data_IF_349954540478
#
_entry.id   IF_349954540478
#
_cell.length_a   1.000
_cell.length_b   1.000
_cell.length_c   1.000
_cell.angle_alpha   90.00
_cell.angle_beta   90.00
_cell.angle_gamma   90.00
#
_symmetry.space_group_name_H-M   'P 1'
#
loop_
_entity.id
_entity.type
_entity.pdbx_description
1 polymer ?
#
# COMPACT_ATOMS: atom_id res chain seq x y z
N UNK A 1 25.29 44.06 -57.94
CA UNK A 1 25.87 42.77 -57.44
C UNK A 1 25.25 42.25 -56.74
N UNK A 2 24.08 41.28 -56.87
CA UNK A 2 22.98 40.95 -55.49
C UNK A 2 23.38 39.93 -55.59
N UNK A 3 24.16 39.24 -54.33
CA UNK A 3 23.93 37.73 -53.72
C UNK A 3 22.96 36.88 -53.89
N UNK A 4 23.15 35.62 -54.08
CA UNK A 4 22.23 34.77 -54.28
C UNK A 4 21.23 34.02 -53.22
N UNK A 5 20.36 34.26 -53.58
CA UNK A 5 19.08 33.40 -52.43
C UNK A 5 19.40 31.91 -51.59
N UNK A 6 20.30 31.35 -51.66
CA UNK A 6 20.50 30.51 -50.88
C UNK A 6 21.48 30.13 -50.14
N UNK A 7 22.03 31.90 -49.64
CA UNK A 7 22.70 32.32 -48.31
C UNK A 7 21.87 32.58 -47.55
N UNK A 8 20.05 32.96 -47.55
CA UNK A 8 19.40 33.06 -46.93
C UNK A 8 18.88 31.99 -46.43
N UNK A 9 18.73 30.55 -46.92
CA UNK A 9 17.66 29.40 -46.79
C UNK A 9 18.74 28.72 -45.45
N UNK A 10 20.01 28.78 -45.53
CA UNK A 10 21.09 28.08 -44.45
C UNK A 10 20.83 28.59 -43.17
N UNK A 11 20.90 29.63 -43.06
CA UNK A 11 21.03 30.73 -41.80
C UNK A 11 19.66 30.31 -41.05
N UNK A 12 18.77 30.04 -41.88
CA UNK A 12 17.37 30.16 -40.88
C UNK A 12 17.14 28.27 -40.55
N UNK A 13 17.58 27.50 -41.29
CA UNK A 13 18.00 26.36 -40.49
C UNK A 13 18.55 25.87 -39.85
N UNK A 14 20.05 26.48 -39.28
CA UNK A 14 20.95 26.30 -38.40
C UNK A 14 20.13 27.06 -36.94
N UNK A 15 19.15 27.87 -37.30
CA UNK A 15 18.96 28.25 -36.09
C UNK A 15 17.04 27.93 -35.50
N UNK A 16 16.86 26.64 -36.51
CA UNK A 16 15.67 26.07 -35.45
C UNK A 16 15.80 25.16 -35.15
N UNK A 17 16.96 24.26 -35.58
CA UNK A 17 17.90 23.00 -34.85
C UNK A 17 18.29 23.08 -33.44
N UNK A 18 19.29 24.50 -33.47
CA UNK A 18 19.87 25.04 -31.66
C UNK A 18 18.51 25.34 -31.70
N UNK A 19 17.28 26.15 -31.35
CA UNK A 19 16.21 26.16 -30.33
C UNK A 19 15.67 24.77 -30.43
N UNK A 20 15.62 23.83 -31.30
CA UNK A 20 14.90 22.56 -30.97
C UNK A 20 16.11 21.92 -29.58
N UNK A 21 17.43 21.51 -29.91
CA UNK A 21 17.62 21.04 -28.69
C UNK A 21 18.42 21.77 -27.80
N UNK A 22 18.30 22.91 -27.76
CA UNK A 22 17.78 24.17 -26.19
C UNK A 22 16.56 23.39 -25.69
N UNK A 23 15.21 23.43 -26.62
CA UNK A 23 13.99 22.94 -25.43
C UNK A 23 14.25 21.81 -25.30
N UNK A 24 14.52 20.97 -25.49
CA UNK A 24 14.99 19.68 -25.43
C UNK A 24 15.64 19.05 -23.88
N UNK A 25 17.03 19.92 -24.19
CA UNK A 25 18.00 19.93 -23.04
C UNK A 25 17.09 21.17 -21.68
N UNK A 26 16.62 21.92 -22.12
CA UNK A 26 15.88 23.05 -21.17
C UNK A 26 14.25 22.21 -20.02
N UNK A 27 13.61 20.96 -21.20
CA UNK A 27 12.84 20.66 -20.60
C UNK A 27 13.44 18.92 -19.93
N UNK A 28 14.26 18.51 -20.16
CA UNK A 28 15.07 17.70 -19.40
C UNK A 28 16.00 18.09 -18.13
N UNK A 29 16.12 19.07 -17.53
CA UNK A 29 16.54 20.25 -16.49
C UNK A 29 15.95 20.09 -15.85
N UNK A 30 14.43 21.19 -16.44
CA UNK A 30 13.22 21.48 -15.35
C UNK A 30 12.71 20.04 -15.00
N UNK A 31 12.49 19.34 -15.03
CA UNK A 31 11.61 18.24 -14.61
C UNK A 31 12.30 17.71 -14.03
N UNK A 32 13.68 17.76 -13.66
CA UNK A 32 14.08 17.29 -12.81
C UNK A 32 14.44 18.12 -11.16
N UNK A 33 13.95 19.41 -11.62
CA UNK A 33 13.90 20.47 -10.46
C UNK A 33 12.56 20.54 -10.12
N UNK A 34 11.94 19.58 -10.72
CA UNK A 34 9.96 19.93 -9.74
C UNK A 34 10.05 18.24 -9.69
N UNK A 35 10.93 17.50 -9.79
CA UNK A 35 10.52 15.98 -9.11
C UNK A 35 10.65 15.90 -7.68
N UNK A 36 11.87 16.26 -6.94
CA UNK A 36 12.55 16.27 -5.81
C UNK A 36 11.63 17.33 -4.92
N UNK A 37 11.05 18.25 -5.30
CA UNK A 37 9.64 18.84 -4.21
C UNK A 37 8.70 18.52 -3.98
N UNK A 38 8.21 17.96 -4.86
CA UNK A 38 6.95 17.28 -5.05
C UNK A 38 6.56 15.72 -3.24
N UNK A 39 7.67 15.35 -3.65
CA UNK A 39 8.19 14.07 -2.73
C UNK A 39 8.45 14.49 -1.43
N UNK A 40 8.70 15.94 -1.14
CA UNK A 40 9.73 16.26 0.04
C UNK A 40 7.93 17.28 0.60
N UNK A 41 7.12 17.55 -0.19
CA UNK A 41 6.14 17.96 -0.19
C UNK A 41 5.12 17.32 0.98
N UNK A 42 4.90 15.97 -0.01
CA UNK A 42 4.47 14.55 0.64
C UNK A 42 4.85 14.38 1.78
N UNK A 43 6.41 14.46 2.22
CA UNK A 43 6.95 13.94 3.83
C UNK A 43 6.35 14.74 5.11
N UNK A 44 5.51 15.59 4.90
CA UNK A 44 5.34 16.28 6.09
C UNK A 44 3.51 16.99 6.23
N UNK A 45 2.61 15.30 6.80
CA UNK A 45 1.23 15.86 7.16
C UNK A 45 0.89 16.99 7.32
N UNK A 46 1.50 17.86 8.14
CA UNK A 46 1.07 19.15 8.74
C UNK A 46 1.27 20.52 8.11
N UNK A 47 1.79 20.37 7.17
CA UNK A 47 1.97 21.62 6.14
C UNK A 47 0.44 21.80 5.66
N UNK A 48 -0.07 23.19 5.42
CA UNK A 48 -1.27 23.41 4.97
C UNK A 48 -0.95 23.04 3.12
N UNK A 49 -0.21 22.92 2.75
CA UNK A 49 -0.40 22.50 1.16
C UNK A 49 -0.38 20.97 1.37
N UNK A 50 -0.09 20.33 1.91
CA UNK A 50 -0.15 19.17 2.30
C UNK A 50 -1.61 18.64 2.08
N UNK A 51 -2.11 19.53 3.07
CA UNK A 51 -3.86 19.18 3.39
C UNK A 51 -4.45 19.38 2.10
N UNK A 52 -3.98 20.60 1.40
CA UNK A 52 -4.85 20.75 0.20
C UNK A 52 -4.50 19.86 -0.65
N UNK A 53 -3.47 19.97 -1.14
CA UNK A 53 -2.97 18.71 -2.26
C UNK A 53 -3.92 17.44 -1.64
N UNK A 54 -3.64 16.67 -0.96
CA UNK A 54 -4.37 15.71 -0.56
C UNK A 54 -6.06 15.59 -0.31
N UNK A 55 -6.50 16.77 0.24
CA UNK A 55 -7.84 16.83 -0.19
C UNK A 55 -7.95 16.70 -1.46
N UNK A 56 -7.51 17.56 -2.60
CA UNK A 56 -7.72 17.49 -4.15
C UNK A 56 -7.41 15.61 -4.56
N UNK A 57 -6.75 15.23 -3.87
CA UNK A 57 -6.17 13.58 -4.55
C UNK A 57 -7.45 12.44 -3.92
N UNK A 58 -8.32 13.16 -2.23
CA UNK A 58 -9.34 12.11 -2.17
C UNK A 58 -10.54 12.32 -2.54
N UNK A 59 -10.48 14.09 -2.44
CA UNK A 59 -12.16 14.04 -3.03
C UNK A 59 -12.41 14.79 -4.29
N UNK A 60 -11.54 15.01 -5.28
CA UNK A 60 -11.43 15.44 -6.46
C UNK A 60 -11.68 14.59 -7.86
N UNK A 61 -11.70 15.02 -8.73
CA UNK A 61 -11.44 14.00 -9.97
C UNK A 61 -9.68 14.26 -10.40
N UNK A 62 -9.43 15.01 -9.85
CA UNK A 62 -8.12 15.26 -10.10
C UNK A 62 -7.03 14.12 -9.49
N UNK A 63 -7.71 13.62 -8.49
CA UNK A 63 -7.21 12.26 -7.90
C UNK A 63 -7.76 11.05 -8.85
N UNK A 64 -8.57 10.74 -9.41
CA UNK A 64 -8.76 10.21 -10.03
C UNK A 64 -8.02 10.03 -11.48
N UNK A 65 -7.94 11.28 -11.68
CA UNK A 65 -6.91 11.49 -13.13
C UNK A 65 -5.53 11.18 -12.68
N UNK A 66 -5.03 11.48 -11.72
CA UNK A 66 -3.73 11.02 -11.42
C UNK A 66 -3.28 9.44 -11.04
N UNK A 67 -4.68 9.10 -10.47
CA UNK A 67 -4.27 7.64 -10.41
C UNK A 67 -4.55 6.99 -11.78
N UNK A 68 -5.57 7.00 -12.23
CA UNK A 68 -5.59 6.52 -14.33
C UNK A 68 -3.99 6.73 -14.89
N UNK A 69 -3.11 8.30 -13.83
CA UNK A 69 -1.83 8.16 -14.76
C UNK A 69 -0.61 7.43 -14.26
N UNK A 70 -0.77 7.47 -12.88
CA UNK A 70 -0.23 6.42 -12.21
C UNK A 70 0.04 4.31 -13.18
N UNK A 71 -1.71 4.16 -13.13
CA UNK A 71 -1.83 3.13 -13.78
C UNK A 71 -0.93 3.05 -15.56
N UNK A 72 -1.17 3.97 -15.89
CA UNK A 72 -0.85 4.02 -17.26
C UNK A 72 0.80 4.03 -17.11
N UNK A 73 1.79 4.63 -16.69
CA UNK A 73 2.77 4.46 -16.47
C UNK A 73 3.69 3.31 -15.18
N UNK A 74 2.33 2.79 -14.51
CA UNK A 74 2.58 1.53 -14.19
C UNK A 74 2.71 0.30 -15.15
N UNK A 75 1.75 0.10 -16.46
CA UNK A 75 1.95 -0.55 -17.12
C UNK A 75 3.15 -0.33 -18.37
N UNK A 76 2.94 0.88 -18.64
CA UNK A 76 4.78 1.33 -19.57
C UNK A 76 6.15 0.30 -18.32
N UNK A 77 6.08 0.73 -17.50
CA UNK A 77 7.24 0.28 -16.65
C UNK A 77 7.28 -1.05 -16.01
N UNK A 78 6.02 -1.67 -15.66
CA UNK A 78 6.10 -3.23 -15.90
C UNK A 78 4.91 -3.53 -15.98
N UNK A 79 5.15 -4.38 -16.99
CA UNK A 79 4.16 -4.72 -17.71
C UNK A 79 3.75 -6.49 -17.71
N UNK A 80 4.55 -6.78 -17.00
CA UNK A 80 4.41 -8.00 -16.26
C UNK A 80 3.93 -7.61 -14.92
N UNK A 81 3.63 -6.77 -14.05
CA UNK A 81 3.39 -6.66 -12.73
C UNK A 81 5.00 -5.74 -12.02
N UNK A 82 5.02 -5.35 -11.44
CA UNK A 82 6.35 -5.22 -10.31
C UNK A 82 6.92 -6.36 -9.83
N UNK A 83 5.93 -7.26 -9.67
CA UNK A 83 6.88 -8.05 -8.97
C UNK A 83 5.95 -9.90 -9.67
N UNK A 84 6.44 -10.72 -9.84
CA UNK A 84 5.96 -12.19 -10.02
C UNK A 84 5.65 -12.46 -8.71
N UNK A 85 4.04 -12.82 -9.18
CA UNK A 85 3.11 -13.71 -7.24
C UNK A 85 2.85 -15.17 -7.50
N UNK A 86 3.00 -15.53 -6.60
CA UNK A 86 2.23 -16.89 -6.88
C UNK A 86 1.10 -17.84 -6.08
N UNK A 87 0.14 -18.17 -6.38
CA UNK A 87 -0.81 -18.26 -5.59
C UNK A 87 -0.69 -19.34 -4.13
N UNK A 88 -1.48 -19.19 -3.57
CA UNK A 88 -1.11 -19.87 -2.12
C UNK A 88 -2.23 -20.63 -1.84
N UNK A 89 -2.65 -21.95 -1.88
CA UNK A 89 -3.36 -22.66 -1.42
C UNK A 89 -3.68 -23.24 0.23
N UNK A 90 -4.61 -22.69 0.61
CA UNK A 90 -4.78 -23.16 1.90
C UNK A 90 -6.32 -24.26 2.09
N UNK A 91 -6.56 -25.42 1.68
CA UNK A 91 -7.44 -26.68 2.19
C UNK A 91 -8.81 -26.15 1.14
N UNK A 92 -8.54 -25.57 0.10
CA UNK A 92 -9.52 -25.18 -0.88
C UNK A 92 -9.78 -24.19 -1.04
N UNK A 93 -9.32 -23.17 -0.26
CA UNK A 93 -9.29 -21.57 -0.44
C UNK A 93 -7.61 -21.37 -1.78
N UNK A 94 -7.83 -20.66 -2.28
CA UNK A 94 -6.71 -19.64 -3.21
C UNK A 94 -6.59 -18.51 -3.29
N UNK A 95 -5.73 -18.33 -2.68
CA UNK A 95 -5.28 -16.82 -2.43
C UNK A 95 -3.78 -16.36 -3.33
N UNK A 96 -4.14 -15.41 -4.37
CA UNK A 96 -3.68 -14.97 -5.80
C UNK A 96 -3.10 -13.61 -5.14
N UNK A 97 -1.88 -13.27 -4.78
CA UNK A 97 -1.26 -11.81 -4.83
C UNK A 97 -1.79 -11.11 -6.18
N UNK A 98 -1.75 -9.81 -6.96
CA UNK A 98 -2.22 -9.69 -7.74
C UNK A 98 -0.97 -8.25 -7.83
N UNK A 99 -0.11 -8.36 -8.61
CA UNK A 99 0.94 -7.27 -8.78
C UNK A 99 0.42 -5.76 -9.53
N UNK A 100 0.34 -4.87 -9.14
CA UNK A 100 -0.89 -3.75 -9.45
C UNK A 100 -0.06 -2.82 -9.18
N UNK A 101 -0.11 -1.17 -10.43
CA UNK A 101 0.45 -0.19 -10.15
C UNK A 101 2.18 -0.37 -9.86
N UNK A 102 2.79 0.48 -9.17
CA UNK A 102 4.41 0.28 -9.15
C UNK A 102 4.74 -0.74 -8.04
N UNK A 103 3.73 -0.73 -6.73
CA UNK A 103 4.02 -1.08 -5.79
C UNK A 103 3.61 -1.79 -5.05
N UNK A 104 1.67 -1.43 -5.27
CA UNK A 104 0.21 -2.50 -4.82
C UNK A 104 0.18 -3.65 -4.83
N UNK A 105 -0.03 -4.51 -4.14
CA UNK A 105 -0.61 -5.51 -3.91
C UNK A 105 -2.32 -5.57 -4.21
N UNK A 106 -3.28 -6.15 -4.94
CA UNK A 106 -4.65 -6.47 -4.97
C UNK A 106 -4.66 -7.77 -4.12
N UNK A 107 -5.52 -8.21 -4.18
CA UNK A 107 -5.36 -9.51 -3.50
C UNK A 107 -7.16 -10.63 -4.35
N UNK A 108 -6.50 -11.68 -5.02
CA UNK A 108 -7.93 -12.61 -5.28
C UNK A 108 -7.93 -14.24 -4.80
N UNK A 109 -8.88 -13.84 -3.31
CA UNK A 109 -9.34 -15.09 -2.79
C UNK A 109 -10.38 -15.80 -3.12
N UNK A 110 -9.95 -17.24 -4.01
CA UNK A 110 -11.05 -17.85 -4.54
C UNK A 110 -11.39 -19.33 -3.27
N UNK A 111 -13.08 -19.57 -3.30
CA UNK A 111 -13.00 -20.80 -2.44
C UNK A 111 -13.07 -21.75 -4.19
N UNK A 112 -12.42 -22.84 -4.20
CA UNK A 112 -11.95 -23.72 -4.96
C UNK A 112 -13.31 -24.48 -5.37
N UNK A 113 -14.12 -24.57 -4.59
CA UNK A 113 -15.05 -26.02 -4.62
C UNK A 113 -16.41 -25.17 -5.45
N UNK A 114 -16.71 -23.90 -5.32
CA UNK A 114 -17.92 -23.04 -5.78
C UNK A 114 -17.21 -22.12 -6.39
N UNK A 115 -16.23 -22.59 -6.92
CA UNK A 115 -15.81 -21.30 -8.01
C UNK A 115 -16.05 -19.46 -7.73
N UNK A 116 -16.18 -19.15 -7.24
CA UNK A 116 -16.32 -18.20 -6.63
C UNK A 116 -14.97 -17.16 -5.70
N UNK A 117 -14.84 -15.81 -6.02
CA UNK A 117 -13.96 -15.30 -5.61
C UNK A 117 -14.20 -13.42 -4.84
N UNK A 118 -13.64 -13.35 -4.26
CA UNK A 118 -13.32 -12.17 -3.15
C UNK A 118 -12.30 -11.27 -3.73
N UNK A 119 -12.09 -10.27 -3.98
CA UNK A 119 -11.24 -9.04 -4.40
C UNK A 119 -10.88 -8.11 -3.57
N UNK A 120 -9.70 -8.17 -2.92
CA UNK A 120 -9.38 -7.24 -1.94
C UNK A 120 -8.69 -6.16 -2.33
N UNK A 121 -8.65 -4.89 -2.09
CA UNK A 121 -8.34 -3.70 -2.75
C UNK A 121 -8.09 -3.52 -4.43
N UNK A 122 -8.95 -4.02 -5.44
CA UNK A 122 -8.78 -3.74 -6.62
C UNK A 122 -8.51 -2.41 -7.53
N UNK A 123 -7.28 -2.80 -7.33
CA UNK A 123 -6.63 -1.01 -7.84
C UNK A 123 -6.64 -1.00 -9.53
N UNK A 124 -6.15 -1.96 -10.17
CA UNK A 124 -6.29 -2.08 -11.83
C UNK A 124 -7.84 -2.70 -11.66
N UNK A 125 -8.68 -2.21 -12.14
CA UNK A 125 -9.84 -3.50 -12.40
C UNK A 125 -9.33 -4.35 -13.63
N UNK A 126 -8.65 -3.72 -14.72
CA UNK A 126 -8.61 -4.76 -15.90
C UNK A 126 -7.30 -6.17 -15.42
N UNK A 127 -6.37 -5.24 -14.54
CA UNK A 127 -5.09 -6.45 -14.67
C UNK A 127 -6.15 -8.01 -13.87
N UNK A 128 -7.28 -7.08 -12.33
CA UNK A 128 -8.04 -8.20 -11.72
C UNK A 128 -8.56 -9.09 -12.22
N UNK A 129 -9.50 -8.36 -13.64
CA UNK A 129 -9.99 -9.00 -14.86
C UNK A 129 -10.04 -10.04 -15.48
N UNK A 130 -8.42 -9.73 -15.62
CA UNK A 130 -8.08 -10.52 -16.48
C UNK A 130 -7.57 -11.85 -15.74
N UNK A 131 -7.23 -11.77 -14.26
CA UNK A 131 -7.21 -12.99 -13.22
C UNK A 131 -8.29 -13.40 -13.04
N UNK A 132 -9.18 -13.13 -12.56
CA UNK A 132 -11.16 -13.76 -12.60
C UNK A 132 -10.84 -14.60 -14.08
N UNK A 133 -10.96 -14.19 -15.31
CA UNK A 133 -10.67 -15.27 -16.11
C UNK A 133 -9.76 -16.20 -16.47
N UNK A 134 -8.99 -15.94 -16.48
CA UNK A 134 -7.98 -16.69 -16.14
C UNK A 134 -8.45 -17.70 -15.19
N UNK A 135 -9.05 -17.86 -13.84
CA UNK A 135 -9.29 -18.83 -13.05
C UNK A 135 -10.36 -19.48 -13.15
N UNK A 136 -11.50 -18.47 -13.88
CA UNK A 136 -12.40 -19.07 -14.44
C UNK A 136 -13.13 -19.00 -13.30
N UNK A 137 -13.75 -17.97 -12.26
CA UNK A 137 -14.07 -17.96 -11.18
C UNK A 137 -14.88 -16.71 -11.04
N UNK A 138 -16.37 -16.53 -10.31
CA UNK A 138 -17.12 -15.43 -10.73
C UNK A 138 -16.91 -14.81 -9.70
N UNK A 139 -16.82 -13.52 -9.65
CA UNK A 139 -16.83 -12.15 -8.42
C UNK A 139 -17.83 -12.20 -7.52
N UNK A 140 -18.26 -11.72 -6.44
CA UNK A 140 -19.09 -11.89 -6.05
C UNK A 140 -18.92 -10.87 -4.91
N UNK A 141 -17.90 -10.40 -3.94
CA UNK A 141 -17.52 -9.63 -3.11
C UNK A 141 -16.34 -8.77 -3.64
N UNK A 142 -15.73 -7.39 -2.96
CA UNK A 142 -15.19 -6.59 -2.87
C UNK A 142 -14.92 -6.08 -1.97
N UNK A 143 -13.59 -6.62 -0.95
CA UNK A 143 -13.32 -6.02 0.09
C UNK A 143 -12.20 -4.78 -0.03
N UNK A 144 -12.79 -3.41 0.51
CA UNK A 144 -11.92 -2.17 0.21
C UNK A 144 -11.46 -2.05 1.25
N UNK A 145 -9.74 -2.11 1.81
CA UNK A 145 -9.70 -1.75 3.27
C UNK A 145 -9.89 0.05 3.37
N UNK A 146 -9.55 1.03 2.39
CA UNK A 146 -9.80 2.31 2.54
C UNK A 146 -9.66 2.76 1.42
N UNK A 147 -9.82 4.38 1.20
CA UNK A 147 -10.68 5.23 0.03
C UNK A 147 -9.74 5.39 -0.87
N UNK A 148 -8.20 5.39 -1.04
CA UNK A 148 -7.07 6.08 -1.98
C UNK A 148 -7.47 5.43 -2.82
N UNK A 149 -7.04 5.76 -3.78
CA UNK A 149 -7.54 5.75 -5.14
C UNK A 149 -6.72 4.05 -6.12
N UNK A 150 -4.76 3.45 -5.04
CA UNK A 150 -4.64 2.91 -5.58
C UNK A 150 -4.83 1.59 -4.84
N UNK A 151 -5.60 2.04 -4.26
CA UNK A 151 -6.58 -0.04 -3.40
C UNK A 151 -8.16 0.30 -3.93
N UNK A 152 -9.08 1.42 -4.04
CA UNK A 152 -10.36 1.35 -4.50
C UNK A 152 -10.51 2.11 -5.62
N UNK A 153 -9.53 2.31 -6.66
CA UNK A 153 -9.69 2.65 -8.21
C UNK A 153 -10.81 1.61 -8.93
N UNK A 154 -10.32 0.63 -8.70
CA UNK A 154 -10.92 -0.29 -9.64
C UNK A 154 -12.28 -0.99 -8.91
N UNK A 155 -13.15 -0.50 -7.92
CA UNK A 155 -14.09 -1.00 -7.23
C UNK A 155 -15.32 -0.63 -8.45
N UNK A 156 -15.96 0.64 -8.68
CA UNK A 156 -16.54 0.82 -9.90
C UNK A 156 -16.57 0.50 -11.07
N UNK A 157 -15.45 -0.18 -11.44
CA UNK A 157 -15.10 -0.44 -12.91
C UNK A 157 -15.32 -1.69 -12.79
N UNK A 158 -14.80 -2.95 -11.50
CA UNK A 158 -15.33 -4.25 -11.58
C UNK A 158 -16.67 -4.60 -11.24
N UNK A 159 -17.55 -3.87 -10.86
CA UNK A 159 -19.17 -3.96 -10.42
C UNK A 159 -19.60 -3.43 -11.30
N UNK A 160 -19.16 -2.92 -12.66
CA UNK A 160 -20.02 -2.71 -14.12
C UNK A 160 -19.88 -3.81 -15.05
N UNK A 161 -18.82 -4.88 -14.66
CA UNK A 161 -18.23 -5.68 -15.07
C UNK A 161 -19.28 -6.99 -14.56
N UNK A 162 -19.48 -7.01 -13.01
CA UNK A 162 -20.18 -8.17 -12.30
C UNK A 162 -20.84 -7.26 -11.37
N UNK A 163 -22.11 -7.27 -12.34
CA UNK A 163 -23.12 -6.08 -11.41
C UNK A 163 -23.71 -6.61 -9.85
N UNK A 164 -23.60 -8.21 -10.17
CA UNK A 164 -24.01 -8.71 -8.37
C UNK A 164 -23.08 -8.40 -7.62
N UNK A 165 -21.94 -8.41 -7.83
CA UNK A 165 -20.63 -7.62 -7.33
C UNK A 165 -21.14 -7.08 -5.79
N UNK A 166 -21.06 -7.45 -4.56
CA UNK A 166 -21.06 -5.92 -3.28
C UNK A 166 -19.53 -5.75 -3.02
N UNK A 167 -19.74 -4.61 -2.63
CA UNK A 167 -18.67 -3.53 -2.46
C UNK A 167 -18.76 -3.41 -0.84
N UNK A 168 -17.67 -4.01 -0.22
CA UNK A 168 -18.18 -3.92 1.32
C UNK A 168 -16.49 -2.78 1.60
N UNK A 169 -16.73 -2.39 2.72
CA UNK A 169 -16.04 -1.26 3.66
C UNK A 169 -16.23 -0.04 4.37
N UNK A 170 -15.90 0.46 5.23
CA UNK A 170 -16.60 1.39 6.04
C UNK A 170 -17.03 2.62 5.39
N UNK A 171 -18.64 2.65 5.62
CA UNK A 171 -18.75 4.27 5.35
C UNK A 171 -18.22 5.61 5.84
N UNK A 172 -17.64 5.70 6.88
CA UNK A 172 -16.51 6.76 7.24
C UNK A 172 -15.83 6.99 6.55
N UNK A 173 -15.29 6.32 5.30
CA UNK A 173 -14.15 6.67 4.18
C UNK A 173 -14.51 7.18 2.74
N UNK A 174 -15.61 7.23 2.73
CA UNK A 174 -16.33 7.65 1.32
C UNK A 174 -15.94 6.39 0.52
N UNK A 175 -15.87 5.40 0.52
CA UNK A 175 -15.38 4.32 -0.26
C UNK A 175 -16.15 4.30 -1.98
N UNK A 176 -15.40 4.53 -2.98
CA UNK A 176 -15.74 4.60 -4.19
C UNK A 176 -16.63 2.95 -4.79
N UNK A 177 -17.47 3.69 -5.37
CA UNK A 177 -18.44 2.02 -5.18
C UNK A 177 -19.13 1.31 -4.13
N UNK A 178 -19.11 1.94 -2.96
CA UNK A 178 -19.63 1.37 -1.69
C UNK A 178 -21.21 0.53 -1.56
N UNK A 179 -21.73 -0.42 -1.34
CA UNK A 179 -22.80 -0.84 -1.40
C UNK A 179 -23.28 -1.40 -0.32
N UNK A 180 -22.25 -2.38 0.76
CA UNK A 180 -22.60 -2.79 1.85
C UNK A 180 -21.37 -2.17 2.82
N UNK A 181 -21.91 -1.16 3.60
CA UNK A 181 -21.01 -0.52 4.85
C UNK A 181 -20.90 -1.79 5.73
N UNK A 182 -19.61 -1.16 6.47
CA UNK A 182 -19.58 -2.46 7.74
C UNK A 182 -18.43 -1.58 8.88
N UNK A 183 -19.02 -2.04 9.78
CA UNK A 183 -18.39 -1.76 11.35
C UNK A 183 -17.57 -2.77 11.73
N UNK A 184 -17.05 -2.36 12.95
CA UNK A 184 -16.04 -3.06 13.19
C UNK A 184 -16.81 -4.61 13.98
N UNK A 185 -16.25 -5.54 13.70
CA UNK A 185 -16.47 -7.01 13.71
C UNK A 185 -18.13 -7.86 12.86
N UNK A 186 -17.94 -6.69 11.98
CA UNK A 186 -19.00 -7.28 11.33
C UNK A 186 -18.65 -8.65 10.18
N UNK A 187 -19.16 -9.25 9.99
CA UNK A 187 -18.55 -10.60 8.95
C UNK A 187 -19.19 -10.39 7.63
N UNK A 188 -18.41 -11.15 7.17
CA UNK A 188 -18.62 -11.40 5.29
C UNK A 188 -18.16 -12.70 4.82
N UNK A 189 -19.57 -13.26 4.51
CA UNK A 189 -19.35 -14.59 3.71
C UNK A 189 -19.67 -14.92 2.55
N UNK A 190 -19.09 -15.73 1.75
CA UNK A 190 -18.75 -15.63 0.32
C UNK A 190 -17.99 -17.24 0.14
N UNK A 191 -19.25 -17.96 0.00
CA UNK A 191 -19.11 -19.81 -0.10
C UNK A 191 -18.66 -19.76 1.27
N UNK A 192 -16.96 -20.93 1.10
CA UNK A 192 -16.35 -20.95 2.65
C UNK A 192 -15.14 -19.88 2.43
N UNK A 193 -15.56 -18.86 1.96
CA UNK A 193 -14.74 -17.63 2.48
C UNK A 193 -15.55 -16.67 3.87
N UNK A 194 -15.62 -16.43 5.06
CA UNK A 194 -15.39 -16.16 6.23
C UNK A 194 -14.54 -15.28 6.85
N UNK A 195 -14.83 -13.95 6.02
CA UNK A 195 -14.53 -12.49 6.73
C UNK A 195 -14.53 -11.84 7.69
N UNK A 196 -13.78 -11.62 9.04
CA UNK A 196 -14.09 -10.56 9.79
C UNK A 196 -13.65 -9.77 9.64
N UNK A 197 -14.09 -8.05 9.61
CA UNK A 197 -13.67 -6.76 9.14
C UNK A 197 -13.56 -5.73 10.48
N UNK A 198 -12.37 -5.58 10.55
CA UNK A 198 -11.77 -4.94 11.82
C UNK A 198 -11.29 -3.48 11.32
N UNK A 199 -12.59 -2.87 11.98
CA UNK A 199 -12.42 -0.78 12.20
C UNK A 199 -11.13 -0.86 12.76
N UNK A 200 -9.95 0.13 11.61
CA UNK A 200 -8.47 -0.06 11.75
C UNK A 200 -8.31 1.54 11.18
N UNK A 201 -8.85 2.81 12.30
CA UNK A 201 -8.53 4.21 11.65
C UNK A 201 -6.75 4.30 12.07
N UNK A 202 -6.08 5.39 11.27
CA UNK A 202 -5.22 5.80 11.03
C UNK A 202 -4.84 6.07 10.02
N UNK A 203 -4.24 5.24 9.11
CA UNK A 203 -3.92 5.83 7.54
C UNK A 203 -4.99 6.79 7.25
N UNK A 204 -6.28 6.09 6.97
CA UNK A 204 -7.45 6.93 7.03
C UNK A 204 -8.33 6.58 7.95
N UNK A 205 -9.08 7.83 8.00
CA UNK A 205 -10.33 7.88 9.28
C UNK A 205 -11.15 6.82 9.30
N UNK A 206 -11.27 6.08 8.27
CA UNK A 206 -11.92 4.61 7.55
C UNK A 206 -11.44 3.85 7.45
N UNK A 207 -10.18 3.25 7.15
CA UNK A 207 -9.67 2.00 7.12
C UNK A 207 -10.18 0.82 8.20
N UNK A 208 -10.14 -0.04 7.48
CA UNK A 208 -10.61 -1.55 7.61
C UNK A 208 -9.61 -2.80 7.65
N UNK A 209 -9.29 -3.36 7.40
CA UNK A 209 -8.73 -4.93 7.64
C UNK A 209 -9.14 -5.52 8.03
N UNK A 210 -9.22 -7.01 7.11
CA UNK A 210 -10.01 -7.93 6.55
C UNK A 210 -9.24 -9.45 6.96
N UNK A 211 -9.96 -10.05 8.07
CA UNK A 211 -9.01 -11.22 8.49
C UNK A 211 -10.10 -12.71 8.48
N UNK A 212 -9.42 -13.16 7.03
CA UNK A 212 -10.15 -14.47 6.70
C UNK A 212 -10.27 -16.05 8.00
N UNK A 213 -10.91 -16.62 8.45
CA UNK A 213 -11.20 -17.43 9.11
C UNK A 213 -10.35 -18.60 8.77
N UNK A 214 -9.22 -18.87 8.74
CA UNK A 214 -8.77 -20.17 8.22
C UNK A 214 -9.60 -21.50 9.11
N UNK A 215 -8.98 -21.05 10.82
CA UNK A 215 -8.98 -22.25 11.41
C UNK A 215 -10.76 -23.04 11.05
N UNK A 216 -11.96 -22.61 10.50
CA UNK A 216 -13.01 -22.74 9.48
C UNK A 216 -12.77 -23.76 8.43
N UNK A 217 -11.27 -23.61 7.91
CA UNK A 217 -11.23 -24.79 6.93
C UNK A 217 -9.75 -25.83 7.47
N UNK A 218 -9.60 -25.62 8.65
CA UNK A 218 -8.16 -26.18 8.64
C UNK A 218 -7.21 -25.62 8.42
N UNK A 219 -6.97 -24.39 8.32
CA UNK A 219 -5.47 -23.53 8.36
C UNK A 219 -5.54 -22.07 9.02
N UNK A 220 -4.13 -21.58 9.33
CA UNK A 220 -3.90 -20.22 9.62
C UNK A 220 -4.74 -18.98 8.97
N UNK A 221 -5.44 -18.48 10.07
CA UNK A 221 -5.83 -17.21 9.37
C UNK A 221 -5.18 -16.05 8.56
N UNK A 222 -6.23 -15.56 7.72
CA UNK A 222 -5.31 -14.33 6.53
C UNK A 222 -5.37 -12.85 6.56
N UNK A 223 -4.89 -12.15 7.92
CA UNK A 223 -5.13 -11.02 7.47
C UNK A 223 -4.71 -9.99 6.31
N UNK A 224 -5.96 -9.18 5.64
CA UNK A 224 -5.66 -8.33 4.46
C UNK A 224 -5.91 -6.75 5.11
N UNK A 225 -4.52 -6.61 5.30
CA UNK A 225 -3.94 -5.27 6.19
C UNK A 225 -4.44 -3.57 5.38
N UNK A 226 -4.38 -3.88 3.96
CA UNK A 226 -4.36 -2.59 3.69
C UNK A 226 -2.97 -1.51 3.75
N UNK A 227 -2.76 -0.72 4.48
CA UNK A 227 -2.38 0.78 4.66
C UNK A 227 -1.98 0.55 6.30
N UNK A 228 -2.35 -0.44 6.90
CA UNK A 228 -2.13 -0.39 8.34
C UNK A 228 -0.67 -0.80 8.40
N UNK A 229 -0.77 -1.61 8.29
CA UNK A 229 0.68 -2.42 8.75
C UNK A 229 1.34 -3.53 7.15
N UNK A 230 2.54 -2.93 6.80
CA UNK A 230 3.34 -3.64 6.22
C UNK A 230 4.20 -4.54 6.89
N UNK A 231 4.90 -5.67 5.99
CA UNK A 231 6.11 -6.43 6.52
C UNK A 231 7.33 -5.46 6.79
N UNK A 232 7.80 -5.52 7.88
CA UNK A 232 8.50 -4.41 9.16
C UNK A 232 8.19 -2.69 9.11
N UNK A 233 7.33 -2.65 8.61
CA UNK A 233 6.26 -1.29 8.53
C UNK A 233 4.88 -0.84 9.43
N UNK A 234 4.67 0.32 9.30
CA UNK A 234 3.43 0.65 9.08
C UNK A 234 2.50 1.54 8.30
N UNK A 235 1.66 2.04 7.84
CA UNK A 235 1.10 3.22 7.08
C UNK A 235 1.65 4.65 7.80
N UNK A 236 1.54 5.56 6.92
CA UNK A 236 1.56 6.61 7.46
C UNK A 236 0.17 7.45 8.16
N UNK A 237 0.29 8.28 8.95
CA UNK A 237 -0.78 8.58 9.23
C UNK A 237 -1.78 9.86 9.05
N UNK A 238 -1.80 9.83 7.50
CA UNK A 238 -2.64 10.67 7.06
C UNK A 238 -4.14 11.68 8.07
N UNK A 239 -4.90 10.90 8.41
CA UNK A 239 -6.15 11.32 8.95
C UNK A 239 -6.30 10.97 10.62
N UNK A 240 -5.17 10.00 10.94
CA UNK A 240 -5.52 9.54 12.29
C UNK A 240 -4.26 10.10 13.31
N UNK A 241 -4.27 9.88 14.41
CA UNK A 241 -3.14 9.90 15.36
C UNK A 241 -2.52 9.26 15.83
N UNK A 242 -0.68 9.34 16.79
CA UNK A 242 -0.62 8.08 17.11
C UNK A 242 -1.30 7.48 17.69
N UNK A 243 -1.72 7.65 18.80
CA UNK A 243 -2.65 6.70 19.80
C UNK A 243 -3.99 6.21 19.17
N UNK A 244 -4.86 6.69 17.60
CA UNK A 244 -5.36 6.11 17.33
C UNK A 244 -4.98 4.71 16.13
N UNK A 245 -3.63 5.23 15.60
CA UNK A 245 -2.79 3.85 14.85
C UNK A 245 -2.34 3.36 16.30
N UNK A 246 -1.85 3.14 16.83
CA UNK A 246 -1.77 2.45 17.86
C UNK A 246 -2.54 0.88 18.88
N UNK A 247 -3.87 1.77 18.66
CA UNK A 247 -5.50 1.19 18.78
C UNK A 247 -5.16 -0.06 17.67
N UNK A 248 -5.10 0.51 16.83
CA UNK A 248 -5.36 -0.33 15.24
C UNK A 248 -4.19 -1.40 15.73
N UNK A 249 -2.61 -1.07 15.52
CA UNK A 249 -1.78 -2.04 15.62
C UNK A 249 -2.11 -2.83 16.68
N UNK A 250 -2.69 -2.89 17.92
CA UNK A 250 -2.21 -3.81 18.79
C UNK A 250 -3.69 -4.11 18.52
N UNK A 251 -4.66 -4.09 18.22
CA UNK A 251 -5.64 -5.29 17.21
C UNK A 251 -4.96 -6.11 16.29
N UNK A 252 -3.87 -5.87 15.84
CA UNK A 252 -2.99 -6.33 14.86
C UNK A 252 -2.42 -7.51 15.55
N UNK A 253 -1.39 -6.98 16.67
CA UNK A 253 -0.79 -7.43 18.11
C UNK A 253 -1.10 -8.78 18.50
N UNK A 254 -2.98 -8.49 18.92
CA UNK A 254 -3.27 -9.82 19.57
C UNK A 254 -3.42 -10.93 18.62
N UNK A 255 -3.52 -10.85 17.48
CA UNK A 255 -3.92 -12.04 16.20
C UNK A 255 -2.93 -12.89 16.55
N UNK A 256 -3.21 -14.32 16.25
CA UNK A 256 -2.42 -14.85 16.76
C UNK A 256 -1.18 -15.15 15.75
N UNK A 257 -0.11 -15.86 16.12
CA UNK A 257 1.45 -15.73 15.54
C UNK A 257 1.14 -16.65 14.22
N UNK A 258 0.71 -17.33 13.89
CA UNK A 258 0.74 -17.71 12.66
C UNK A 258 -0.33 -17.20 11.56
N UNK A 259 -0.99 -16.21 12.14
CA UNK A 259 -1.61 -15.46 11.31
C UNK A 259 -0.79 -14.77 10.11
N UNK A 260 -1.15 -15.43 8.87
CA UNK A 260 -0.38 -15.22 7.42
C UNK A 260 -1.11 -13.56 7.23
N UNK A 261 0.25 -12.35 7.15
CA UNK A 261 -0.24 -10.80 6.97
C UNK A 261 0.18 -10.91 4.88
N UNK A 262 -0.83 -10.40 4.64
CA UNK A 262 -1.52 -9.90 3.28
C UNK A 262 -1.31 -8.30 3.27
N UNK A 263 -0.54 -7.85 2.93
CA UNK A 263 0.14 -6.04 2.67
C UNK A 263 -0.42 -5.56 1.64
N UNK A 264 -0.82 -4.21 1.86
CA UNK A 264 -1.42 -3.65 1.00
C UNK A 264 -0.28 -3.03 -0.21
N UNK A 265 1.19 -2.97 0.07
CA UNK A 265 2.02 -2.87 -1.13
C UNK A 265 4.02 -3.76 -0.62
N UNK A 266 4.26 -3.84 -1.77
CA UNK A 266 5.95 -4.19 -1.31
C UNK A 266 6.80 -3.28 -0.76
N UNK A 267 6.63 -2.96 0.52
CA UNK A 267 7.26 -1.95 1.02
C UNK A 267 8.64 -2.69 1.90
N UNK A 268 8.96 -3.63 1.78
CA UNK A 268 9.31 -4.73 2.72
C UNK A 268 10.99 -3.83 2.94
N UNK A 269 11.74 -3.91 1.72
CA UNK A 269 13.07 -3.97 1.75
C UNK A 269 12.62 -2.24 2.15
N UNK A 270 12.45 -1.66 2.17
CA UNK A 270 13.00 0.11 2.69
C UNK A 270 12.35 0.09 3.78
N UNK A 271 11.46 -0.53 4.02
CA UNK A 271 10.83 -1.12 5.58
C UNK A 271 12.28 -1.06 6.39
N UNK A 272 12.94 -2.97 6.41
CA UNK A 272 13.69 -2.87 6.74
C UNK A 272 15.02 -2.36 7.16
N UNK A 273 15.42 -1.69 5.87
CA UNK A 273 16.52 -0.75 6.00
C UNK A 273 16.43 0.39 7.41
N UNK A 274 14.57 0.87 7.20
CA UNK A 274 14.75 1.84 8.44
C UNK A 274 14.88 0.91 9.63
N UNK A 275 13.96 -0.16 9.95
CA UNK A 275 13.87 -0.98 11.04
C UNK A 275 15.75 -1.08 11.50
N UNK A 276 16.71 -1.50 10.45
CA UNK A 276 17.79 -0.85 11.17
C UNK A 276 18.48 0.37 11.70
N UNK A 277 18.08 1.33 11.20
CA UNK A 277 18.78 2.34 12.27
C UNK A 277 18.13 1.90 13.34
N UNK A 278 16.84 1.58 13.68
CA UNK A 278 16.23 1.92 14.98
C UNK A 278 16.77 0.58 16.00
N UNK A 279 17.27 -0.64 15.30
CA UNK A 279 17.16 -1.75 15.88
C UNK A 279 18.53 -2.56 15.16
N UNK A 280 19.84 -2.02 15.15
CA UNK A 280 20.94 -2.55 14.46
C UNK A 280 21.16 -3.58 15.12
N UNK A 281 20.47 -4.18 15.94
CA UNK A 281 21.15 -5.59 16.33
C UNK A 281 19.99 -6.26 16.08
N UNK A 282 19.01 -6.67 16.15
CA UNK A 282 18.11 -7.32 15.84
C UNK A 282 18.10 -8.40 14.77
N UNK A 283 19.09 -9.49 15.26
CA UNK A 283 19.00 -10.83 14.39
C UNK A 283 17.75 -11.51 13.34
N UNK A 284 16.23 -11.32 14.17
CA UNK A 284 15.60 -11.57 13.47
C UNK A 284 15.23 -10.52 12.04
N UNK A 285 15.29 -9.19 12.53
CA UNK A 285 15.11 -8.35 11.08
C UNK A 285 16.32 -8.99 10.05
N UNK A 286 17.64 -8.43 10.45
CA UNK A 286 18.82 -8.85 9.81
C UNK A 286 18.00 -10.18 8.68
N UNK A 287 18.35 -11.46 9.19
CA UNK A 287 17.50 -12.79 8.26
C UNK A 287 16.39 -12.23 7.88
N UNK A 288 15.22 -11.81 8.25
CA UNK A 288 14.08 -11.51 7.46
C UNK A 288 14.85 -10.17 6.05
N UNK A 289 15.89 -9.11 6.64
CA UNK A 289 16.19 -8.52 5.23
C UNK A 289 16.83 -9.18 3.92
N UNK A 290 17.88 -10.03 4.46
CA UNK A 290 18.40 -11.22 3.73
C UNK A 290 17.30 -11.89 3.00
N UNK A 291 16.39 -12.27 3.29
CA UNK A 291 15.39 -13.02 2.62
C UNK A 291 14.75 -12.11 1.35
N UNK A 292 14.33 -11.14 2.17
CA UNK A 292 13.56 -9.81 1.45
C UNK A 292 14.73 -9.70 0.08
N UNK A 293 16.05 -9.48 0.24
CA UNK A 293 16.84 -9.09 -0.97
C UNK A 293 17.04 -10.03 -2.15
N UNK A 294 16.88 -11.88 -1.82
CA UNK A 294 16.79 -12.68 -2.54
C UNK A 294 15.83 -12.70 -3.05
N UNK A 295 14.27 -12.48 -2.85
CA UNK A 295 13.09 -12.41 -3.04
C UNK A 295 13.42 -11.33 -4.04
N UNK A 296 13.55 -10.11 -4.19
CA UNK A 296 13.25 -8.93 -4.49
C UNK A 296 14.60 -8.96 -5.80
N UNK A 297 15.65 -9.98 -5.50
CA UNK A 297 16.50 -9.98 -6.61
C UNK A 297 16.17 -10.92 -7.71
N UNK A 298 15.27 -11.12 -7.47
CA UNK A 298 14.33 -12.06 -8.61
C UNK A 298 12.98 -11.76 -8.73
N UNK A 299 12.88 -10.50 -8.59
CA UNK A 299 11.63 -9.52 -8.54
C UNK A 299 9.89 -10.74 -8.16
N UNK A 300 10.36 -11.28 -7.05
CA UNK A 300 9.25 -12.08 -6.40
C UNK A 300 9.09 -11.37 -5.20
N UNK A 301 7.60 -11.64 -5.31
CA UNK A 301 6.77 -10.63 -3.63
C UNK A 301 7.05 -11.59 -2.58
N UNK A 302 7.16 -10.34 -1.40
CA UNK A 302 7.76 -10.52 -0.22
C UNK A 302 6.86 -11.21 0.60
N UNK A 303 5.65 -11.09 0.02
CA UNK A 303 4.40 -11.50 0.94
C UNK A 303 3.67 -13.02 0.86
N UNK A 304 3.15 -13.63 1.77
CA UNK A 304 2.62 -13.21 2.95
C UNK A 304 4.35 -13.33 3.87
N UNK A 305 3.90 -12.17 5.26
CA UNK A 305 4.90 -13.02 6.09
C UNK A 305 4.01 -13.87 6.95
N UNK A 306 3.83 -13.89 8.35
CA UNK A 306 3.51 -14.36 9.54
C UNK A 306 3.35 -12.71 10.75
N UNK A 307 2.48 -12.75 11.54
CA UNK A 307 2.08 -12.06 12.88
C UNK A 307 3.37 -12.36 14.11
N UNK A 308 3.26 -13.16 14.15
CA UNK A 308 5.03 -13.57 14.46
C UNK A 308 5.75 -13.08 14.12
N UNK A 309 5.82 -13.88 12.96
CA UNK A 309 7.30 -12.86 12.40
C UNK A 309 7.34 -11.26 12.55
N UNK A 310 6.68 -11.00 12.33
CA UNK A 310 6.55 -9.06 12.33
C UNK A 310 6.49 -8.90 13.79
N UNK A 311 6.00 -9.48 14.81
CA UNK A 311 6.60 -9.19 16.32
C UNK A 311 7.59 -9.00 16.62
N UNK A 312 8.70 -10.21 16.32
CA UNK A 312 9.85 -9.72 16.13
C UNK A 312 10.89 -8.45 15.30
N UNK A 313 10.26 -8.27 14.52
CA UNK A 313 11.11 -7.24 13.70
C UNK A 313 10.76 -5.84 13.19
N UNK A 314 9.45 -6.06 12.98
CA UNK A 314 8.24 -4.61 12.76
C UNK A 314 8.06 -3.59 14.14
N UNK A 315 9.08 -2.66 13.97
CA UNK A 315 9.56 -1.76 15.10
C UNK A 315 8.53 -1.40 15.50
N UNK A 316 7.33 -1.02 14.55
CA UNK A 316 5.74 -0.36 14.76
C UNK A 316 5.32 -1.59 15.38
N UNK A 317 5.28 -2.91 15.16
CA UNK A 317 4.40 -3.73 16.13
C UNK A 317 5.34 -4.00 17.71
N UNK A 318 6.27 -3.66 18.10
CA UNK A 318 7.37 -3.05 19.04
C UNK A 318 7.35 -2.08 20.27
N UNK A 319 6.53 -1.47 19.65
CA UNK A 319 6.08 -0.37 20.46
C UNK A 319 6.39 -0.18 21.98
N UNK A 320 6.12 -1.75 22.60
CA UNK A 320 5.78 -1.47 24.40
C UNK A 320 7.98 -2.08 24.15
N UNK A 321 8.17 -2.35 23.35
CA UNK A 321 9.68 -2.71 23.87
C UNK A 321 10.97 -2.11 24.81
N UNK A 322 11.49 -2.61 25.71
CA UNK A 322 12.41 -1.56 26.59
C UNK A 322 13.42 -1.00 25.37
N UNK A 323 13.93 -1.94 24.92
CA UNK A 323 15.47 -1.93 23.41
C UNK A 323 14.59 -1.13 22.64
N UNK A 324 14.01 -0.87 21.84
CA UNK A 324 13.55 0.11 21.08
C UNK A 324 13.01 1.70 21.89
N UNK A 325 12.47 1.31 23.08
CA UNK A 325 12.87 2.65 23.78
C UNK A 325 13.56 3.41 24.09
N UNK A 326 15.01 2.66 24.58
CA UNK A 326 15.94 2.78 24.41
C UNK A 326 17.27 3.44 23.71
N UNK A 327 16.86 2.55 22.08
CA UNK A 327 17.30 2.59 20.74
C UNK A 327 17.29 3.97 20.13
N UNK A 328 15.84 4.64 20.74
CA UNK A 328 15.17 5.88 19.99
C UNK A 328 15.49 7.18 21.63
N UNK A 329 16.13 6.77 22.70
CA UNK A 329 16.38 7.77 23.61
C UNK A 329 15.23 8.17 24.11
N UNK A 330 14.04 7.71 24.29
CA UNK A 330 12.30 8.00 25.04
C UNK A 330 12.49 6.79 26.27
N UNK A 331 11.84 8.12 26.98
CA UNK A 331 11.54 7.51 28.53
C UNK A 331 10.56 7.83 28.68
N UNK A 332 9.64 7.01 29.55
CA UNK A 332 8.45 7.32 30.10
C UNK A 332 8.37 8.34 31.05
N UNK A 333 7.45 9.76 31.16
CA UNK A 333 7.52 10.97 32.01
C UNK A 333 6.56 9.65 33.87
N UNK A 334 7.11 10.23 34.35
CA UNK A 334 6.76 9.97 36.10
C UNK A 334 4.83 9.54 36.17
N UNK A 335 4.20 11.04 35.02
CA UNK A 335 2.90 10.90 35.71
C UNK A 335 2.53 10.79 33.77
N UNK A 336 2.93 10.05 32.86
CA UNK A 336 2.76 9.51 31.48
C UNK A 336 2.02 7.88 31.84
N UNK A 337 0.38 7.56 31.37
CA UNK A 337 0.28 6.60 30.98
C UNK A 337 0.88 5.81 29.98
N UNK A 338 0.99 4.79 30.50
CA UNK A 338 1.59 3.51 29.81
C UNK A 338 1.59 3.60 27.77
N UNK A 339 0.05 3.76 27.68
CA UNK A 339 -0.36 3.44 26.26
C UNK A 339 -0.15 4.75 25.49
N UNK A 340 -0.05 6.02 26.80
CA UNK A 340 0.17 7.86 25.93
C UNK A 340 1.83 7.18 25.79
N UNK A 341 2.56 6.96 26.36
CA UNK A 341 3.78 6.76 25.91
C UNK A 341 4.15 5.72 25.29
N UNK A 342 3.30 4.66 24.76
CA UNK A 342 3.64 3.85 23.69
C UNK A 342 3.17 5.03 22.39
N UNK A 343 2.33 5.47 22.38
CA UNK A 343 1.72 6.18 21.48
C UNK A 343 2.88 7.10 20.91
N UNK A 344 3.53 7.92 21.92
CA UNK A 344 4.78 9.03 21.58
C UNK A 344 5.62 7.85 21.49
N UNK A 345 6.34 7.01 21.16
CA UNK A 345 7.32 5.96 20.82
C UNK A 345 7.00 5.92 19.48
N UNK A 346 5.70 5.72 19.06
CA UNK A 346 4.81 5.67 17.64
C UNK A 346 5.07 6.68 16.39
N UNK A 347 5.19 7.71 17.30
CA UNK A 347 4.97 9.19 17.28
C UNK A 347 6.16 9.33 16.53
N UNK A 348 7.08 9.16 17.57
CA UNK A 348 8.34 9.24 16.95
C UNK A 348 8.92 8.23 16.25
N UNK A 349 8.64 7.53 16.19
CA UNK A 349 9.22 6.37 15.18
C UNK A 349 8.81 6.64 13.49
N UNK A 350 7.05 7.06 13.35
CA UNK A 350 6.34 7.16 12.64
C UNK A 350 7.58 8.59 11.92
N UNK A 351 7.66 9.50 12.64
CA UNK A 351 8.59 10.91 12.40
C UNK A 351 9.93 10.69 11.81
N UNK A 352 10.35 9.73 12.30
CA UNK A 352 12.00 9.14 11.73
C UNK A 352 11.79 8.36 10.50
N UNK A 353 10.87 7.67 10.61
CA UNK A 353 10.40 6.98 9.27
C UNK A 353 10.06 7.49 8.15
N UNK A 354 9.17 8.87 8.13
CA UNK A 354 8.92 9.63 7.10
C UNK A 354 9.94 10.86 6.81
N UNK A 355 11.02 10.90 7.36
CA UNK A 355 12.38 11.85 7.22
C UNK A 355 13.36 11.12 6.60
N UNK A 356 13.13 9.20 6.77
CA UNK A 356 14.36 8.19 6.11
C UNK A 356 14.32 8.55 4.85
N UNK A 357 15.36 8.52 4.05
CA UNK A 357 15.97 9.15 2.81
C UNK A 357 16.89 7.19 3.01
N UNK A 358 16.90 6.33 1.71
CA UNK A 358 17.76 5.50 1.59
C UNK A 358 19.10 6.15 1.37
N UNK A 359 20.28 6.20 2.22
CA UNK A 359 21.20 6.82 1.87
C UNK A 359 21.98 5.95 0.42
#
# INVERSE_FOLDING_TARGET
>A
MALPDWIVTSLVAASFFCFLCLFFRYRRTTLAFFRKPLNRIMARTEKPLFRIAYTLYTRTRLGYMYYKRQMRKARENYPAGHSTTHPMELNGIKIIPVSVLSDNYSYLIIDTASSVAVAVDPADPQTVQAVLEEEGVMLEAILCTHKHWDHSGGNKGLKRLHSSCHVYGSAADNIPGLTHPLSHRDTVNVGRLHFKALFTPGHTVGHMIYLLDGPAVGSPSSLFSGDLVFLSGCGRMFEGSATTMLSSLDTVGSLSDDTLLWPGHEYAEDNLLFAAEVEPHNAARENKYQWVLQQRGQKLCSSPSTIGEEKQYNPFLRSHSAELHQALGIQQFLDEDWTQFRARVLEELRKRKDLFNRK
#
